data_IF_181371549040
#
_entry.id   IF_181371549040
#
_cell.length_a   1.000
_cell.length_b   1.000
_cell.length_c   1.000
_cell.angle_alpha   90.00
_cell.angle_beta   90.00
_cell.angle_gamma   90.00
#
_symmetry.space_group_name_H-M   'P 1'
#
loop_
_entity.id
_entity.type
_entity.pdbx_description
1 polymer ?
#
# COMPACT_ATOMS: atom_id res chain seq x y z
N UNK A 1 3.06 -9.75 10.58
CA UNK A 1 2.89 -10.53 8.94
C UNK A 1 4.03 -11.14 8.85
N UNK A 2 4.16 -12.37 8.05
CA UNK A 2 4.89 -12.90 8.19
C UNK A 2 6.03 -12.76 6.36
N UNK A 3 6.80 -13.96 6.46
CA UNK A 3 7.57 -12.86 4.97
C UNK A 3 6.76 -13.22 3.63
N UNK A 4 6.42 -14.18 3.61
CA UNK A 4 5.62 -14.78 2.53
C UNK A 4 4.27 -14.02 2.63
N UNK A 5 3.40 -12.54 3.37
CA UNK A 5 2.94 -12.29 3.01
C UNK A 5 3.23 -11.36 2.76
N UNK A 6 4.55 -10.63 3.02
CA UNK A 6 5.14 -9.21 2.56
C UNK A 6 5.32 -9.65 0.57
N UNK A 7 6.20 -10.52 0.39
CA UNK A 7 6.25 -10.85 -0.95
C UNK A 7 5.06 -10.92 -1.82
N UNK A 8 4.02 -11.15 -1.08
CA UNK A 8 2.69 -11.32 -2.03
C UNK A 8 1.95 -9.71 -2.43
N UNK A 9 2.50 -8.84 -1.37
CA UNK A 9 1.91 -7.66 -1.19
C UNK A 9 2.77 -6.46 -2.57
N UNK A 10 4.14 -7.23 -2.09
CA UNK A 10 4.85 -6.81 -3.12
C UNK A 10 4.88 -6.75 -4.45
N UNK A 11 4.29 -7.87 -4.91
CA UNK A 11 4.34 -8.33 -6.30
C UNK A 11 3.06 -7.80 -6.29
N UNK A 12 1.76 -7.64 -5.57
CA UNK A 12 0.67 -6.53 -6.31
C UNK A 12 1.28 -5.07 -6.22
N UNK A 13 1.98 -5.13 -5.97
CA UNK A 13 2.35 -3.21 -6.08
C UNK A 13 3.20 -3.06 -7.05
N UNK A 14 4.23 -3.92 -7.41
CA UNK A 14 4.66 -4.35 -8.90
C UNK A 14 4.00 -3.47 -9.85
N UNK A 15 2.77 -4.05 -9.95
CA UNK A 15 1.71 -3.47 -11.19
C UNK A 15 1.82 -2.34 -11.60
N UNK A 16 1.63 -1.47 -10.17
CA UNK A 16 1.47 -0.07 -10.27
C UNK A 16 2.52 0.30 -10.40
N UNK A 17 3.91 0.02 -10.03
CA UNK A 17 5.07 0.93 -10.35
C UNK A 17 5.25 1.92 -11.88
N UNK A 18 4.90 1.39 -12.58
CA UNK A 18 4.60 2.50 -14.01
C UNK A 18 3.30 3.79 -13.74
N UNK A 19 2.63 3.26 -12.59
CA UNK A 19 1.30 4.03 -12.72
C UNK A 19 1.56 5.54 -12.20
N UNK A 20 1.56 6.79 -12.74
CA UNK A 20 1.46 8.17 -12.44
C UNK A 20 0.09 8.34 -11.33
N UNK A 21 1.23 8.75 -10.22
CA UNK A 21 0.12 8.84 -8.38
C UNK A 21 -0.81 9.89 -9.02
N UNK A 22 -1.28 10.85 -10.12
CA UNK A 22 -2.70 11.01 -10.23
C UNK A 22 -3.53 10.65 -10.85
N UNK A 23 -3.35 9.34 -11.41
CA UNK A 23 -4.15 8.14 -12.01
C UNK A 23 -4.69 7.64 -11.09
N UNK A 24 -3.65 7.22 -9.92
CA UNK A 24 -4.26 6.32 -8.46
C UNK A 24 -4.57 7.17 -7.65
N UNK A 25 -4.89 8.56 -7.53
CA UNK A 25 -5.59 9.60 -6.95
C UNK A 25 -6.64 9.20 -7.31
N UNK A 26 -7.01 9.55 -8.77
CA UNK A 26 -8.01 9.71 -9.12
C UNK A 26 -8.93 8.38 -9.27
N UNK A 27 -8.29 7.06 -8.96
CA UNK A 27 -8.80 6.05 -9.12
C UNK A 27 -9.69 5.88 -7.49
N UNK A 28 -9.09 5.96 -6.56
CA UNK A 28 -9.17 5.92 -5.28
C UNK A 28 -10.43 7.21 -4.70
N UNK A 29 -10.19 8.32 -4.88
CA UNK A 29 -11.12 9.47 -4.96
C UNK A 29 -12.19 8.64 -5.22
N UNK A 30 -12.40 8.09 -6.56
CA UNK A 30 -14.09 7.98 -7.25
C UNK A 30 -14.56 6.52 -6.76
N UNK A 31 -13.49 6.05 -6.27
CA UNK A 31 -14.03 4.49 -6.14
C UNK A 31 -13.99 3.65 -4.86
N UNK A 32 -12.90 4.61 -4.02
CA UNK A 32 -12.92 4.10 -2.66
C UNK A 32 -13.96 4.67 -1.69
N UNK A 33 -14.25 2.99 -0.78
CA UNK A 33 -15.45 3.73 -0.26
C UNK A 33 -15.22 4.19 0.67
N UNK A 34 -14.45 4.47 1.29
CA UNK A 34 -14.06 4.98 3.01
C UNK A 34 -13.51 6.63 2.26
N UNK A 35 -13.57 6.68 1.09
CA UNK A 35 -13.96 8.44 0.98
C UNK A 35 -15.60 8.81 0.77
N UNK A 36 -16.12 7.28 0.33
CA UNK A 36 -17.06 8.26 -0.42
C UNK A 36 -18.47 7.95 0.14
N UNK A 37 -18.43 7.30 1.15
CA UNK A 37 -19.19 6.57 2.50
C UNK A 37 -19.02 6.94 3.98
N UNK A 38 -19.85 7.16 4.75
CA UNK A 38 -20.11 7.26 5.89
C UNK A 38 -19.86 5.48 6.32
N UNK A 39 -18.95 4.92 6.49
CA UNK A 39 -18.72 3.69 6.79
C UNK A 39 -19.96 3.28 7.97
N UNK A 40 -20.89 2.71 7.96
CA UNK A 40 -21.73 2.07 9.01
C UNK A 40 -21.24 0.99 9.49
N UNK A 41 -21.24 0.99 10.74
CA UNK A 41 -20.44 -0.60 11.72
C UNK A 41 -19.93 0.38 12.93
N UNK A 42 -19.99 -0.43 13.75
CA UNK A 42 -19.86 -0.27 15.14
C UNK A 42 -18.24 -0.75 14.38
N UNK A 43 -16.56 0.06 15.31
CA UNK A 43 -15.54 -0.53 14.99
C UNK A 43 -15.24 -1.66 16.24
N UNK A 44 -14.50 -2.52 15.69
CA UNK A 44 -14.50 -3.64 16.63
C UNK A 44 -14.07 -3.10 18.04
N UNK A 45 -14.77 -3.98 18.60
CA UNK A 45 -14.02 -3.50 20.22
C UNK A 45 -12.91 -3.50 20.44
N UNK A 46 -12.33 -3.09 21.26
CA UNK A 46 -10.90 -2.71 20.96
C UNK A 46 -9.83 -3.64 22.30
N UNK A 47 -10.94 -4.45 22.60
CA UNK A 47 -10.53 -5.50 24.59
C UNK A 47 -9.86 -6.42 24.00
N UNK A 48 -9.97 -7.44 22.87
CA UNK A 48 -9.86 -8.56 23.03
C UNK A 48 -8.76 -8.81 21.42
N UNK A 49 -8.66 -8.12 20.53
CA UNK A 49 -7.71 -7.72 19.84
C UNK A 49 -6.17 -8.25 20.19
N UNK A 50 -5.00 -8.91 19.49
CA UNK A 50 -3.66 -8.78 19.62
C UNK A 50 -3.38 -7.90 18.85
N UNK A 51 -3.99 -6.85 17.87
CA UNK A 51 -3.87 -6.25 17.49
C UNK A 51 -4.86 -5.24 16.80
N UNK A 52 -4.99 -4.56 17.60
CA UNK A 52 -6.74 -3.87 17.18
C UNK A 52 -6.43 -2.51 15.93
N UNK A 53 -5.25 -2.33 15.32
CA UNK A 53 -5.06 -0.99 14.62
C UNK A 53 -5.12 -2.17 13.19
N UNK A 54 -4.46 -3.45 12.91
CA UNK A 54 -4.64 -4.23 12.09
C UNK A 54 -6.13 -4.12 11.37
N UNK A 55 -6.66 -4.45 13.27
CA UNK A 55 -8.31 -5.17 12.62
C UNK A 55 -9.28 -4.37 12.53
N UNK A 56 -9.05 -2.72 12.53
CA UNK A 56 -9.40 -1.83 11.91
C UNK A 56 -9.21 -1.41 10.98
N UNK A 57 -8.04 -1.76 10.45
CA UNK A 57 -7.71 -1.83 9.11
C UNK A 57 -8.46 -2.44 7.98
N UNK A 58 -8.22 -3.52 8.54
CA UNK A 58 -9.09 -5.05 7.46
C UNK A 58 -10.47 -4.19 7.69
N UNK A 59 -11.21 -3.73 9.07
CA UNK A 59 -12.44 -3.90 9.29
C UNK A 59 -12.86 -2.89 7.87
N UNK A 60 -11.66 -1.46 7.92
CA UNK A 60 -12.27 -0.41 6.87
C UNK A 60 -12.35 -0.63 5.47
N UNK A 61 -11.42 -1.67 5.31
CA UNK A 61 -11.00 -1.04 3.52
C UNK A 61 -11.40 -3.03 3.52
N UNK A 62 -12.22 -3.77 4.05
CA UNK A 62 -13.03 -4.99 3.68
C UNK A 62 -14.00 -3.90 2.29
N UNK A 63 -13.95 -5.30 1.32
CA UNK A 63 -14.55 -5.07 0.26
C UNK A 63 -14.79 -4.16 -0.47
N UNK A 64 -13.72 -2.77 -0.23
CA UNK A 64 -12.94 -2.02 -1.20
C UNK A 64 -12.42 -1.93 -2.45
N UNK A 65 -12.90 -2.02 -3.63
CA UNK A 65 -12.53 -1.89 -5.23
C UNK A 65 -11.04 -1.79 -5.50
N UNK A 66 -10.45 -0.81 -4.17
CA UNK A 66 -9.57 -0.15 -5.32
C UNK A 66 -8.21 -0.37 -3.92
N UNK A 67 -8.04 -1.40 -3.11
CA UNK A 67 -7.21 -0.97 -1.63
C UNK A 67 -5.75 -1.41 -2.24
N UNK A 68 -5.28 -1.90 -3.20
CA UNK A 68 -3.91 -2.16 -3.92
C UNK A 68 -3.40 -0.36 -4.60
N UNK A 69 -4.22 0.01 -5.43
CA UNK A 69 -4.34 1.43 -5.58
C UNK A 69 -4.33 1.92 -4.53
N UNK A 70 -4.83 1.90 -3.20
CA UNK A 70 -5.18 3.14 -2.92
C UNK A 70 -3.78 2.88 -1.79
N UNK A 71 -3.13 1.73 -1.30
CA UNK A 71 -1.79 1.38 -0.36
C UNK A 71 -0.61 1.81 -1.77
N UNK A 72 -0.84 1.52 -3.22
CA UNK A 72 0.30 2.25 -3.75
C UNK A 72 0.38 3.78 -4.09
N UNK A 73 -0.84 4.55 -4.11
CA UNK A 73 -1.04 6.00 -4.34
C UNK A 73 -0.04 6.82 -2.80
N UNK A 74 -0.57 6.05 -1.98
CA UNK A 74 0.16 6.19 -0.29
C UNK A 74 1.79 6.05 -0.22
N UNK A 75 2.16 4.86 -0.81
CA UNK A 75 3.89 4.98 -1.02
C UNK A 75 4.44 5.79 -2.07
N UNK A 76 4.00 6.43 -2.80
CA UNK A 76 4.44 6.59 -4.21
C UNK A 76 4.74 8.18 -3.87
N UNK A 77 4.19 8.62 -2.57
CA UNK A 77 3.62 9.99 -2.86
C UNK A 77 4.26 10.99 -1.29
N UNK A 78 3.65 9.86 0.22
CA UNK A 78 3.47 10.52 1.42
C UNK A 78 4.34 8.74 1.99
N UNK A 79 4.59 7.91 1.62
CA UNK A 79 5.20 7.18 2.89
C UNK A 79 4.94 6.79 4.00
N UNK A 80 5.98 6.94 4.89
CA UNK A 80 5.85 6.84 6.18
C UNK A 80 5.28 7.84 6.88
N UNK A 81 5.35 9.77 6.47
CA UNK A 81 4.67 10.15 7.33
C UNK A 81 3.07 11.01 7.84
N UNK A 82 2.08 9.52 6.62
CA UNK A 82 0.59 9.77 6.61
C UNK A 82 0.13 8.52 8.07
N UNK A 83 -0.46 9.40 8.30
CA UNK A 83 -1.89 8.86 9.30
C UNK A 83 -2.73 7.96 8.71
N UNK A 84 -3.42 7.33 9.63
CA UNK A 84 -4.08 6.33 9.08
C UNK A 84 -4.06 5.25 8.52
N UNK A 85 -5.47 4.46 8.15
CA UNK A 85 -5.45 3.58 7.48
C UNK A 85 -5.22 3.72 5.89
N UNK A 86 -4.52 2.71 5.24
CA UNK A 86 -4.31 2.90 3.70
C UNK A 86 -4.64 1.39 3.00
N UNK A 87 -5.37 1.35 2.17
CA UNK A 87 -5.13 0.27 1.35
C UNK A 87 -5.17 -1.29 2.26
N UNK A 88 -5.58 -0.96 3.74
CA UNK A 88 -6.12 -2.24 4.44
C UNK A 88 -4.75 -2.39 5.22
N UNK A 89 -3.91 -1.53 5.48
CA UNK A 89 -2.64 -1.76 6.21
C UNK A 89 -2.75 -0.71 7.46
N UNK A 90 -2.71 -0.24 8.55
CA UNK A 90 -2.45 0.30 9.67
C UNK A 90 -1.14 0.67 9.43
N UNK A 91 -1.02 2.20 10.26
CA UNK A 91 0.28 2.95 9.85
C UNK A 91 1.56 2.27 10.32
N UNK A 92 1.76 1.66 11.40
CA UNK A 92 2.91 0.47 11.84
C UNK A 92 3.32 -0.42 10.73
N UNK A 93 2.45 -1.06 10.42
CA UNK A 93 2.32 -1.78 9.40
C UNK A 93 2.72 -1.68 7.62
N UNK A 94 2.69 -0.06 7.57
CA UNK A 94 2.86 0.74 6.23
C UNK A 94 3.76 1.13 6.25
N UNK A 95 4.58 1.43 7.47
CA UNK A 95 5.83 2.41 7.41
C UNK A 95 6.85 1.34 7.44
N UNK A 96 6.36 -0.07 7.76
CA UNK A 96 7.63 -0.79 7.44
C UNK A 96 7.67 -1.18 6.10
N UNK A 97 6.62 -1.56 5.64
CA UNK A 97 6.26 -2.05 4.00
C UNK A 97 6.91 -1.00 3.48
N UNK A 98 6.31 0.41 3.49
CA UNK A 98 7.36 1.34 2.88
C UNK A 98 8.55 0.98 2.49
N UNK A 99 9.40 1.25 3.86
CA UNK A 99 10.58 0.56 3.96
C UNK A 99 11.39 -0.65 2.85
N UNK A 100 10.64 -1.87 3.07
CA UNK A 100 10.67 -2.80 2.18
C UNK A 100 10.58 -2.35 0.69
N UNK A 101 9.31 -1.55 -0.02
CA UNK A 101 9.26 -1.50 -1.45
C UNK A 101 9.92 -0.47 -2.01
N UNK A 102 10.81 0.62 -1.00
CA UNK A 102 11.57 1.27 -1.67
C UNK A 102 12.38 1.47 -2.24
N UNK A 103 13.01 -0.02 -1.17
CA UNK A 103 14.22 -1.08 -1.59
C UNK A 103 13.82 -1.42 -2.69
N UNK A 104 12.83 -2.50 -3.14
CA UNK A 104 12.52 -3.04 -4.19
C UNK A 104 12.45 -2.48 -5.40
N UNK A 105 11.50 -1.05 -5.42
CA UNK A 105 11.26 -0.46 -6.61
C UNK A 105 12.72 0.31 -6.90
N UNK A 106 13.17 0.89 -6.32
CA UNK A 106 14.52 1.18 -6.98
C UNK A 106 15.87 0.48 -7.39
N UNK A 107 16.10 -0.72 -6.38
CA UNK A 107 17.03 -1.88 -6.96
C UNK A 107 16.67 -2.21 -8.46
N UNK A 108 15.68 -2.26 -9.47
CA UNK A 108 14.94 -2.52 -10.15
C UNK A 108 15.73 -1.13 -11.49
N UNK A 109 15.90 -0.42 -10.70
CA UNK A 109 16.09 0.92 -12.10
C UNK A 109 17.83 0.71 -11.65
N UNK A 110 18.45 0.38 -10.58
CA UNK A 110 19.97 0.24 -11.47
C UNK A 110 20.36 -0.72 -12.05
N UNK A 111 19.58 -1.99 -12.01
CA UNK A 111 20.60 -3.05 -13.21
C UNK A 111 20.24 -2.55 -14.54
N UNK A 112 19.36 -1.81 -14.67
CA UNK A 112 19.00 -1.36 -16.07
C UNK A 112 20.03 0.01 -17.01
N UNK A 113 20.93 0.08 -16.46
CA UNK A 113 22.00 1.13 -16.71
C UNK A 113 23.39 0.20 -16.39
N UNK A 114 23.56 -0.92 -16.83
CA UNK A 114 24.62 -1.75 -17.32
C UNK A 114 25.19 -2.68 -18.49
N UNK A 115 23.97 -2.70 -19.22
CA UNK A 115 24.31 -3.48 -20.45
C UNK A 115 24.66 -2.42 -21.72
N UNK A 116 25.22 -1.39 -21.54
CA UNK A 116 25.58 -0.08 -22.69
C UNK A 116 27.33 -0.59 -22.79
N UNK A 117 27.65 -1.71 -22.54
CA UNK A 117 29.44 -1.36 -22.71
C UNK A 117 30.07 -2.39 -23.02
N UNK A 118 29.96 -3.30 -24.10
CA UNK A 118 30.96 -4.24 -24.70
C UNK A 118 31.15 -4.41 -26.44
N UNK A 119 31.86 -3.52 -26.83
CA UNK A 119 32.27 -3.59 -28.43
C UNK A 119 33.79 -3.26 -28.00
N UNK A 120 34.60 -4.79 -28.21
CA UNK A 120 36.21 -4.51 -28.31
C UNK A 120 36.22 -4.81 -29.74
#
# INVERSE_FOLDING_TARGET
MTGDQWDDVLRCLAEFDPVPSDVLRHAVERDGLCHTTHREGDPPEPDTADDPDRALAAHFCAGCPVQDECLALELHTAGAETHGIWGGFAEDDRRALHHIWARHRFADSETSDHEGGSLS
#
